data_IF_252100995013
#
_entry.id   IF_252100995013
#
_cell.length_a   1.000
_cell.length_b   1.000
_cell.length_c   1.000
_cell.angle_alpha   90.00
_cell.angle_beta   90.00
_cell.angle_gamma   90.00
#
_symmetry.space_group_name_H-M   'P 1'
#
loop_
_entity.id
_entity.type
_entity.pdbx_description
1 polymer ?
#
# COMPACT_ATOMS: atom_id res chain seq x y z
N UNK A 1 47.94 17.40 -4.85
CA UNK A 1 46.51 16.89 -5.89
C UNK A 1 45.32 17.10 -4.62
N UNK A 2 43.95 17.56 -5.21
CA UNK A 2 43.13 17.59 -4.50
C UNK A 2 42.01 16.85 -4.93
N UNK A 3 41.10 16.39 -4.35
CA UNK A 3 39.86 15.90 -4.67
C UNK A 3 38.65 16.91 -5.13
N UNK A 4 38.33 17.09 -6.28
CA UNK A 4 37.68 18.40 -6.75
C UNK A 4 36.18 18.34 -6.42
N UNK A 5 35.16 17.08 -6.41
CA UNK A 5 33.99 16.89 -5.97
C UNK A 5 33.81 16.32 -4.33
N UNK A 6 34.61 17.46 -3.74
CA UNK A 6 34.69 17.05 -2.22
C UNK A 6 33.20 17.61 -1.82
N UNK A 7 32.48 16.52 -0.51
CA UNK A 7 31.45 17.08 -0.03
C UNK A 7 31.07 17.21 1.55
N UNK A 8 32.15 17.76 2.14
CA UNK A 8 32.74 17.99 3.51
C UNK A 8 34.27 16.95 3.87
N UNK A 9 35.33 16.80 3.64
CA UNK A 9 36.05 16.38 4.30
C UNK A 9 37.75 16.91 3.82
N UNK A 10 38.91 16.91 4.20
CA UNK A 10 40.07 17.24 4.05
C UNK A 10 40.13 17.18 2.40
N UNK A 11 40.22 18.07 1.43
CA UNK A 11 40.37 18.90 0.14
C UNK A 11 41.47 18.53 0.01
N UNK A 12 42.73 18.77 0.51
CA UNK A 12 43.86 18.72 0.46
C UNK A 12 44.42 16.85 0.76
N UNK A 13 44.91 16.36 -0.70
CA UNK A 13 45.61 15.31 0.09
C UNK A 13 47.17 15.02 0.94
N UNK A 14 47.73 16.47 0.84
CA UNK A 14 48.77 16.33 1.32
C UNK A 14 48.87 17.10 3.13
N UNK A 15 47.62 18.10 3.20
CA UNK A 15 47.01 18.19 4.64
C UNK A 15 46.61 16.97 5.50
N UNK A 16 46.04 16.15 5.36
CA UNK A 16 45.82 14.76 5.94
C UNK A 16 46.27 14.04 6.22
N UNK A 17 47.90 13.69 5.34
CA UNK A 17 48.55 12.68 5.93
C UNK A 17 50.23 13.00 6.32
N UNK A 18 50.83 12.91 7.36
CA UNK A 18 51.99 12.98 8.05
C UNK A 18 53.00 12.10 7.56
N UNK A 19 52.48 11.46 6.22
CA UNK A 19 53.52 10.14 6.02
C UNK A 19 55.14 10.57 5.25
N UNK A 20 55.97 9.52 5.56
CA UNK A 20 57.26 9.74 4.69
C UNK A 20 57.20 9.17 3.19
N UNK A 21 57.72 9.94 2.36
CA UNK A 21 57.80 10.05 1.61
C UNK A 21 59.04 8.82 0.86
N UNK A 22 59.46 8.07 -0.05
CA UNK A 22 60.32 6.93 -0.37
C UNK A 22 61.29 7.74 -1.63
N UNK A 23 62.17 7.75 -1.60
CA UNK A 23 62.91 9.05 -2.24
C UNK A 23 64.43 7.92 -3.19
N UNK A 24 64.27 7.51 -4.52
CA UNK A 24 65.80 6.13 -4.72
C UNK A 24 66.71 7.34 -5.31
N UNK A 25 67.50 6.75 -5.44
CA UNK A 25 68.81 7.32 -6.20
C UNK A 25 68.81 8.01 -7.08
N UNK A 26 67.78 7.74 -8.03
CA UNK A 26 67.92 7.99 -9.34
C UNK A 26 66.42 9.50 -9.55
N UNK A 27 66.41 10.02 -8.28
CA UNK A 27 65.17 10.72 -8.21
C UNK A 27 63.81 10.33 -8.16
N UNK A 28 63.38 8.67 -8.28
CA UNK A 28 62.31 8.75 -8.41
C UNK A 28 61.63 8.79 -6.92
N UNK A 29 60.66 9.49 -6.87
CA UNK A 29 59.69 9.86 -5.86
C UNK A 29 58.70 8.64 -5.43
N UNK A 30 58.49 7.84 -4.60
CA UNK A 30 56.99 7.13 -4.45
C UNK A 30 56.53 7.54 -3.19
N UNK A 31 55.17 8.43 -3.18
CA UNK A 31 54.67 8.67 -1.77
C UNK A 31 53.14 7.93 -2.15
N UNK A 32 52.62 6.90 -0.83
CA UNK A 32 51.62 6.47 -0.46
C UNK A 32 50.89 6.94 0.86
N UNK A 33 50.30 7.74 0.39
CA UNK A 33 49.70 8.68 2.03
C UNK A 33 48.56 7.42 2.35
N UNK A 34 47.81 7.09 3.03
CA UNK A 34 46.11 6.65 3.64
C UNK A 34 45.48 8.22 3.45
N UNK A 35 44.45 8.01 3.11
CA UNK A 35 43.51 9.40 2.85
C UNK A 35 41.96 8.19 2.72
N UNK A 36 41.19 9.11 3.73
CA UNK A 36 39.54 8.89 3.32
C UNK A 36 39.02 9.82 2.94
N UNK A 37 38.53 9.75 1.35
CA UNK A 37 37.76 10.18 0.58
C UNK A 37 36.36 10.60 0.68
N UNK A 38 35.65 11.99 0.90
CA UNK A 38 34.25 12.45 0.80
C UNK A 38 33.73 12.96 -0.23
N UNK A 39 33.50 12.23 -1.59
CA UNK A 39 33.17 12.61 -2.66
C UNK A 39 31.81 12.82 -2.68
N UNK A 40 31.45 13.78 -3.42
CA UNK A 40 29.96 13.80 -3.85
C UNK A 40 29.24 13.01 -4.87
N UNK A 41 28.22 12.38 -4.48
CA UNK A 41 27.88 11.47 -5.60
C UNK A 41 26.31 11.73 -6.25
N UNK A 42 25.79 11.99 -7.20
CA UNK A 42 24.46 11.80 -7.39
C UNK A 42 23.42 10.39 -6.86
N UNK A 43 22.90 10.43 -5.87
CA UNK A 43 22.46 8.94 -6.10
C UNK A 43 20.88 8.92 -6.85
N UNK A 44 20.56 8.19 -7.28
CA UNK A 44 19.44 7.97 -8.15
C UNK A 44 18.53 6.42 -7.33
N UNK A 45 17.38 7.09 -7.45
CA UNK A 45 16.49 6.26 -5.85
C UNK A 45 15.62 5.97 -6.96
N UNK A 46 15.26 5.96 -7.74
CA UNK A 46 14.43 5.67 -8.73
C UNK A 46 14.15 3.81 -8.50
N UNK A 47 15.07 2.81 -8.64
CA UNK A 47 14.73 1.59 -8.38
C UNK A 47 15.19 1.06 -6.86
N UNK A 48 14.89 2.11 -5.88
CA UNK A 48 15.46 2.12 -4.46
C UNK A 48 14.20 0.66 -3.73
N UNK A 49 15.18 -0.25 -3.43
CA UNK A 49 16.55 -0.97 -2.34
C UNK A 49 16.94 -1.30 -3.57
N UNK A 50 16.49 -1.49 -4.92
CA UNK A 50 17.63 -2.37 -5.96
C UNK A 50 18.12 -1.61 -7.31
N UNK A 51 18.61 -0.58 -6.42
CA UNK A 51 19.38 0.56 -7.24
C UNK A 51 20.59 -0.18 -7.00
N UNK A 52 21.62 0.70 -8.50
CA UNK A 52 22.98 0.75 -8.72
C UNK A 52 23.26 2.18 -9.03
N UNK A 53 24.30 2.28 -8.54
CA UNK A 53 25.47 3.75 -8.45
C UNK A 53 26.47 3.87 -9.12
N UNK A 54 26.57 5.32 -9.91
CA UNK A 54 27.62 5.87 -10.58
C UNK A 54 28.37 6.16 -10.02
N UNK A 55 29.03 6.10 -8.87
CA UNK A 55 29.80 7.16 -7.62
C UNK A 55 31.23 7.92 -8.48
N UNK A 56 31.44 9.06 -8.85
CA UNK A 56 32.78 9.89 -9.23
C UNK A 56 33.33 10.46 -8.39
N UNK A 57 34.74 9.77 -8.71
CA UNK A 57 35.55 10.71 -7.80
C UNK A 57 36.85 11.59 -8.46
N UNK A 58 36.75 12.81 -8.41
CA UNK A 58 37.56 13.87 -9.55
C UNK A 58 38.90 14.36 -8.68
N UNK A 59 40.07 13.51 -9.14
CA UNK A 59 41.52 14.25 -8.49
C UNK A 59 41.82 14.56 -9.92
N UNK A 60 42.81 15.82 -9.11
CA UNK A 60 43.82 16.75 -10.00
C UNK A 60 44.57 17.76 -9.17
N UNK A 61 45.34 18.66 -10.02
CA UNK A 61 46.27 19.28 -9.92
C UNK A 61 45.81 20.92 -9.27
N UNK A 62 45.55 21.50 -7.94
CA UNK A 62 44.65 22.77 -8.05
C UNK A 62 45.68 23.99 -7.89
N UNK A 63 46.89 23.87 -8.14
CA UNK A 63 47.74 25.09 -8.00
C UNK A 63 48.11 24.96 -9.56
N UNK A 64 48.62 23.79 -10.34
CA UNK A 64 49.20 23.99 -11.56
C UNK A 64 48.64 23.12 -12.45
N UNK A 65 48.35 23.67 -13.72
CA UNK A 65 47.93 23.50 -15.35
C UNK A 65 49.21 21.91 -15.97
N UNK A 66 48.18 21.86 -16.92
CA UNK A 66 49.25 20.84 -17.89
C UNK A 66 50.18 21.16 -18.69
N UNK A 67 50.59 22.13 -18.47
CA UNK A 67 52.25 22.40 -19.07
C UNK A 67 52.80 22.62 -18.03
N UNK A 68 52.62 22.21 -17.06
CA UNK A 68 53.83 22.32 -15.59
C UNK A 68 53.50 20.75 -15.08
N UNK A 69 52.58 19.89 -15.04
CA UNK A 69 52.37 18.81 -14.64
C UNK A 69 51.41 18.03 -14.83
N UNK A 70 52.01 17.05 -15.55
CA UNK A 70 51.34 16.12 -16.66
C UNK A 70 51.06 14.88 -15.50
N UNK A 71 49.85 14.98 -15.10
CA UNK A 71 48.61 13.67 -14.62
C UNK A 71 48.60 12.41 -15.61
N UNK A 72 49.27 11.29 -14.74
CA UNK A 72 48.83 9.54 -15.73
C UNK A 72 48.57 8.76 -14.83
N UNK A 73 47.72 7.86 -14.80
CA UNK A 73 47.30 6.72 -14.11
C UNK A 73 48.33 5.83 -14.16
N UNK A 74 48.74 4.92 -12.84
CA UNK A 74 49.95 3.35 -13.19
C UNK A 74 49.26 3.20 -14.30
N UNK A 75 48.59 2.90 -14.25
CA UNK A 75 48.08 1.72 -15.23
C UNK A 75 47.86 2.17 -16.54
N UNK A 76 48.01 3.11 -17.05
CA UNK A 76 47.94 4.51 -18.67
C UNK A 76 49.02 3.37 -19.30
N UNK A 77 50.33 2.71 -18.48
CA UNK A 77 51.19 2.47 -19.11
C UNK A 77 51.36 1.25 -20.41
N UNK A 78 51.71 1.54 -21.53
CA UNK A 78 52.18 0.50 -22.78
C UNK A 78 50.95 0.16 -23.99
N UNK A 79 50.66 0.77 -24.13
CA UNK A 79 50.43 0.87 -25.70
C UNK A 79 51.13 2.21 -26.31
N UNK A 80 52.23 1.72 -26.70
CA UNK A 80 53.08 2.46 -28.00
C UNK A 80 52.47 4.44 -28.99
N UNK A 81 53.26 5.14 -28.23
CA UNK A 81 53.69 6.01 -28.81
C UNK A 81 54.49 7.14 -28.34
N UNK A 82 55.45 7.83 -28.34
CA UNK A 82 56.07 9.33 -28.23
C UNK A 82 55.15 10.78 -28.30
N UNK A 83 55.66 11.44 -27.54
CA UNK A 83 55.53 12.99 -27.38
C UNK A 83 53.78 13.22 -26.89
N UNK A 84 53.79 13.96 -25.49
CA UNK A 84 53.14 14.68 -24.88
C UNK A 84 51.67 14.32 -25.66
N UNK A 85 50.94 13.36 -25.47
CA UNK A 85 49.28 13.22 -25.87
C UNK A 85 48.78 13.57 -24.88
N UNK A 86 47.73 14.69 -25.21
CA UNK A 86 46.70 14.66 -24.97
C UNK A 86 45.75 14.10 -24.83
N UNK A 87 45.67 12.90 -25.16
CA UNK A 87 44.75 12.01 -25.22
C UNK A 87 44.16 11.65 -23.84
N UNK A 88 42.76 11.59 -23.77
CA UNK A 88 41.42 11.29 -22.92
C UNK A 88 41.52 9.77 -23.33
N UNK A 89 42.08 8.92 -22.02
CA UNK A 89 42.43 7.57 -21.68
C UNK A 89 41.34 6.89 -20.88
N UNK A 90 40.68 5.77 -21.40
CA UNK A 90 39.63 5.10 -19.98
C UNK A 90 40.45 4.00 -19.96
N UNK A 91 40.49 3.74 -18.68
CA UNK A 91 41.26 2.43 -17.71
C UNK A 91 40.06 1.60 -17.33
N UNK A 92 39.89 0.69 -17.38
CA UNK A 92 39.17 -0.88 -16.97
C UNK A 92 39.57 -0.93 -15.48
N UNK A 93 40.22 -1.13 -15.69
CA UNK A 93 40.96 -1.82 -13.82
C UNK A 93 41.47 -0.48 -13.41
N UNK A 94 41.27 0.31 -12.36
CA UNK A 94 41.55 1.83 -12.32
C UNK A 94 41.91 1.84 -10.52
N UNK A 95 41.69 0.86 -10.33
CA UNK A 95 42.13 0.55 -8.43
C UNK A 95 42.39 -0.97 -8.07
N UNK A 96 43.36 -1.28 -7.52
CA UNK A 96 44.00 -2.38 -6.99
C UNK A 96 43.19 -2.55 -5.89
N UNK A 97 42.12 -3.67 -6.16
CA UNK A 97 41.29 -4.30 -5.32
C UNK A 97 41.69 -5.46 -4.62
N UNK A 98 43.27 -5.82 -4.33
CA UNK A 98 43.85 -6.39 -3.21
C UNK A 98 43.28 -6.83 -2.05
N UNK A 99 43.34 -5.55 -1.80
CA UNK A 99 42.93 -6.13 -0.18
C UNK A 99 41.69 -4.93 -0.15
N UNK A 100 40.96 -5.49 -0.68
CA UNK A 100 39.32 -4.45 -0.64
C UNK A 100 38.98 -5.32 0.62
N UNK A 101 38.20 -4.87 1.19
CA UNK A 101 37.20 -5.90 2.14
C UNK A 101 35.92 -5.51 1.60
N UNK A 102 35.13 -6.61 1.09
CA UNK A 102 33.35 -6.30 0.68
C UNK A 102 32.82 -5.42 2.09
N UNK A 103 31.82 -4.92 1.14
CA UNK A 103 31.12 -3.95 2.35
C UNK A 103 29.59 -4.82 2.84
N UNK A 104 28.65 -4.73 3.77
CA UNK A 104 28.07 -4.95 3.98
C UNK A 104 26.38 -4.42 3.21
N UNK A 105 26.44 -3.56 2.62
CA UNK A 105 25.00 -2.83 2.54
C UNK A 105 25.74 -3.19 0.99
N UNK A 106 26.74 -2.70 0.19
CA UNK A 106 27.30 -2.10 -1.20
C UNK A 106 28.22 -3.33 -1.92
N UNK A 107 27.96 -3.98 -2.93
CA UNK A 107 28.64 -4.28 -3.86
C UNK A 107 29.49 -3.67 -4.99
N UNK A 108 30.89 -4.09 -5.09
CA UNK A 108 31.44 -2.94 -5.72
C UNK A 108 31.56 -3.69 -7.17
N UNK A 109 30.45 -3.47 -8.30
CA UNK A 109 30.37 -4.18 -9.39
C UNK A 109 31.34 -3.62 -10.82
N UNK A 110 32.03 -2.09 -10.35
CA UNK A 110 32.78 -2.03 -11.39
C UNK A 110 33.68 -0.89 -11.05
N UNK A 111 35.09 -0.66 -11.61
CA UNK A 111 36.33 -0.13 -11.49
C UNK A 111 36.69 0.63 -12.62
N UNK A 112 36.43 2.10 -12.86
CA UNK A 112 36.97 2.58 -14.11
C UNK A 112 37.61 4.00 -14.28
N UNK A 113 38.72 4.55 -14.44
CA UNK A 113 38.69 6.04 -14.78
C UNK A 113 39.64 6.30 -15.88
N UNK A 114 38.90 7.58 -16.07
CA UNK A 114 39.10 8.48 -17.14
C UNK A 114 40.38 9.73 -16.87
N UNK A 115 40.65 9.57 -17.77
CA UNK A 115 42.00 10.76 -17.75
C UNK A 115 41.00 12.24 -18.79
N UNK A 116 41.05 13.15 -17.97
CA UNK A 116 40.27 14.45 -18.57
C UNK A 116 41.30 15.52 -18.67
N UNK A 117 41.05 15.91 -20.12
CA UNK A 117 42.06 17.55 -20.44
C UNK A 117 40.92 18.46 -20.90
N UNK A 118 40.90 19.44 -19.98
CA UNK A 118 39.88 20.25 -19.81
C UNK A 118 40.03 21.46 -19.98
N UNK A 119 39.56 22.35 -20.70
CA UNK A 119 40.04 23.78 -21.21
C UNK A 119 39.06 24.40 -20.49
N UNK A 120 39.21 25.73 -19.50
CA UNK A 120 38.29 26.62 -18.91
C UNK A 120 37.82 27.61 -19.88
N UNK A 121 36.84 28.25 -19.33
CA UNK A 121 36.69 29.62 -20.30
C UNK A 121 37.67 30.94 -19.98
N UNK A 122 37.88 30.85 -18.02
CA UNK A 122 38.77 31.44 -17.97
C UNK A 122 40.33 31.55 -18.55
N UNK A 123 40.65 30.78 -19.13
CA UNK A 123 42.41 30.34 -19.16
C UNK A 123 42.43 29.39 -20.08
N UNK A 124 43.69 29.98 -20.36
CA UNK A 124 44.05 29.60 -22.02
C UNK A 124 44.77 27.83 -21.80
N UNK A 125 45.32 27.62 -20.95
CA UNK A 125 45.77 26.20 -20.26
C UNK A 125 44.88 25.22 -20.46
N UNK A 126 45.66 23.57 -20.61
CA UNK A 126 44.62 22.71 -20.23
C UNK A 126 45.02 22.37 -18.67
N UNK A 127 43.84 22.19 -18.22
CA UNK A 127 43.63 21.68 -16.80
C UNK A 127 43.74 20.03 -16.92
N UNK A 128 44.80 19.45 -16.09
CA UNK A 128 44.50 17.80 -16.41
C UNK A 128 43.70 17.28 -14.88
N UNK A 129 42.80 16.33 -15.01
CA UNK A 129 42.46 15.29 -13.78
C UNK A 129 42.03 14.19 -14.47
N UNK A 130 41.87 13.19 -13.54
CA UNK A 130 41.66 11.78 -13.26
C UNK A 130 40.18 11.65 -12.83
N UNK A 131 39.44 11.09 -13.46
CA UNK A 131 38.40 10.66 -12.72
C UNK A 131 38.12 9.33 -12.79
N UNK A 132 37.47 8.92 -11.60
CA UNK A 132 37.90 7.23 -11.29
C UNK A 132 36.04 6.92 -10.91
N UNK A 133 35.69 6.10 -11.51
CA UNK A 133 33.95 5.90 -11.59
C UNK A 133 34.11 4.25 -11.05
N UNK A 134 33.15 4.40 -9.59
CA UNK A 134 33.04 3.51 -8.85
C UNK A 134 31.58 3.57 -9.34
N UNK A 135 30.79 1.89 -9.65
CA UNK A 135 30.06 1.16 -9.87
C UNK A 135 29.93 0.36 -8.85
N UNK A 136 28.55 0.87 -8.19
CA UNK A 136 28.13 0.17 -6.72
C UNK A 136 26.61 -0.33 -7.01
N UNK A 137 26.06 -1.45 -6.69
CA UNK A 137 25.26 -1.99 -6.08
C UNK A 137 24.10 -2.25 -4.81
N UNK A 138 23.62 -1.96 -4.31
CA UNK A 138 22.82 -2.20 -2.94
C UNK A 138 22.72 -3.54 -3.24
N UNK A 139 22.87 -4.14 -1.58
CA UNK A 139 22.34 -5.18 -1.10
C UNK A 139 20.93 -5.54 -0.62
N UNK A 140 19.60 -5.93 -1.13
CA UNK A 140 18.57 -5.43 -0.87
C UNK A 140 17.67 -6.34 -0.07
N UNK A 141 18.57 -7.45 0.71
CA UNK A 141 18.28 -8.41 1.73
C UNK A 141 17.29 -7.47 2.74
N UNK A 142 18.09 -6.93 3.41
CA UNK A 142 17.28 -6.01 4.73
C UNK A 142 16.30 -5.47 4.33
N UNK A 143 16.64 -4.29 3.16
CA UNK A 143 15.32 -3.59 3.04
C UNK A 143 14.05 -4.79 2.52
N UNK A 144 14.31 -5.64 1.40
CA UNK A 144 13.02 -6.56 1.01
C UNK A 144 12.49 -6.86 2.45
N UNK A 145 13.06 -7.85 3.38
CA UNK A 145 12.19 -8.11 4.74
C UNK A 145 11.57 -6.85 6.06
N UNK A 146 12.53 -6.14 5.54
CA UNK A 146 12.00 -4.68 7.00
C UNK A 146 11.37 -3.74 6.21
N UNK A 147 11.34 -3.88 4.49
CA UNK A 147 10.28 -2.25 4.17
C UNK A 147 8.88 -3.19 3.31
N UNK A 148 9.87 -4.07 2.41
CA UNK A 148 9.33 -5.35 0.87
C UNK A 148 7.55 -5.64 2.13
N UNK A 149 8.14 -6.51 2.92
CA UNK A 149 7.56 -7.44 4.03
C UNK A 149 5.98 -6.63 4.36
N UNK A 150 6.67 -5.83 5.10
CA UNK A 150 4.94 -5.35 5.61
C UNK A 150 4.35 -4.51 4.50
N UNK A 151 4.51 -3.91 4.02
CA UNK A 151 3.99 -3.67 2.49
C UNK A 151 3.05 -4.31 2.13
N UNK A 152 3.53 -5.26 1.79
CA UNK A 152 2.69 -6.84 1.17
C UNK A 152 1.74 -7.06 2.06
N UNK A 153 1.77 -7.44 3.51
CA UNK A 153 1.02 -7.77 4.25
C UNK A 153 0.23 -6.54 4.63
N UNK A 154 0.46 -5.46 4.79
CA UNK A 154 -0.42 -4.30 4.62
C UNK A 154 -1.67 -4.20 3.55
N UNK A 155 -1.04 -4.48 2.22
CA UNK A 155 -1.68 -4.49 0.77
C UNK A 155 -2.90 -5.78 1.19
N UNK A 156 -2.35 -6.78 1.70
CA UNK A 156 -3.60 -7.82 1.79
C UNK A 156 -4.59 -7.65 3.14
N UNK A 157 -3.63 -6.93 4.21
CA UNK A 157 -4.80 -6.90 4.95
C UNK A 157 -6.04 -5.94 4.56
N UNK A 158 -5.99 -4.64 3.60
CA UNK A 158 -6.88 -3.91 3.23
C UNK A 158 -7.57 -4.63 2.25
N UNK A 159 -7.28 -5.90 1.56
CA UNK A 159 -8.83 -6.73 0.79
C UNK A 159 -9.48 -6.96 1.85
N UNK A 160 -8.55 -8.10 3.19
CA UNK A 160 -9.47 -8.69 4.36
C UNK A 160 -10.76 -8.02 5.01
N UNK A 161 -10.20 -6.53 4.92
CA UNK A 161 -11.45 -5.57 5.20
C UNK A 161 -12.80 -5.64 4.92
N UNK A 162 -13.26 -5.70 3.23
CA UNK A 162 -14.47 -6.01 2.77
C UNK A 162 -14.75 -7.64 2.69
N UNK A 163 -13.75 -8.80 3.08
CA UNK A 163 -14.18 -10.11 3.51
C UNK A 163 -14.50 -10.06 4.80
N UNK A 164 -14.54 -9.29 6.18
CA UNK A 164 -15.12 -9.23 7.25
C UNK A 164 -16.80 -8.77 7.32
N UNK A 165 -17.37 -9.56 7.69
CA UNK A 165 -19.12 -9.26 7.81
C UNK A 165 -19.08 -7.70 8.42
N UNK A 166 -20.26 -7.00 8.49
CA UNK A 166 -20.25 -5.65 9.19
C UNK A 166 -21.37 -5.97 10.00
N UNK A 167 -21.51 -7.29 10.85
CA UNK A 167 -22.10 -7.49 12.16
C UNK A 167 -21.62 -6.89 13.44
N UNK A 168 -19.69 -7.13 12.50
CA UNK A 168 -18.70 -6.94 13.76
C UNK A 168 -18.46 -5.28 13.53
N UNK A 169 -18.62 -5.08 14.85
CA UNK A 169 -18.60 -3.56 15.26
C UNK A 169 -16.48 -3.02 15.36
N UNK A 170 -16.12 -4.37 14.91
CA UNK A 170 -14.40 -4.27 14.69
C UNK A 170 -14.20 -3.80 13.76
N UNK A 171 -14.94 -3.99 12.39
CA UNK A 171 -14.68 -3.64 11.44
C UNK A 171 -14.28 -2.19 11.17
N UNK A 172 -14.47 -1.54 11.79
CA UNK A 172 -13.83 0.46 11.69
C UNK A 172 -12.70 0.19 12.18
N UNK A 173 -12.09 -0.38 13.33
CA UNK A 173 -11.26 -0.55 14.56
C UNK A 173 -10.23 -1.09 13.81
N UNK A 174 -10.10 -2.14 12.71
CA UNK A 174 -9.47 -2.46 11.73
C UNK A 174 -9.07 -1.90 10.95
N UNK A 175 -9.97 -1.04 9.42
CA UNK A 175 -9.89 -0.15 8.83
C UNK A 175 -9.07 0.94 9.46
N UNK A 176 -9.39 1.50 10.27
CA UNK A 176 -8.10 2.66 10.65
C UNK A 176 -6.78 2.53 11.27
N UNK A 177 -6.50 1.59 12.05
CA UNK A 177 -5.52 0.67 12.67
C UNK A 177 -4.66 0.73 11.69
N UNK A 178 -4.85 -0.06 10.40
CA UNK A 178 -4.56 -0.04 9.10
C UNK A 178 -4.51 1.27 8.57
N UNK A 179 -4.71 1.81 8.41
CA UNK A 179 -5.38 3.77 7.55
C UNK A 179 -3.68 4.14 8.48
N UNK A 180 -3.45 4.32 9.94
CA UNK A 180 -2.58 4.33 10.54
C UNK A 180 -1.00 3.61 10.93
N UNK A 181 -1.12 2.55 10.86
CA UNK A 181 0.46 2.06 10.49
C UNK A 181 0.67 2.25 9.41
N UNK A 182 -0.04 2.09 8.28
CA UNK A 182 0.07 2.57 6.83
C UNK A 182 1.25 4.00 6.85
N UNK A 183 0.80 4.86 7.67
CA UNK A 183 1.16 6.33 7.49
C UNK A 183 2.31 6.54 8.61
N UNK A 184 2.36 5.57 9.31
CA UNK A 184 3.89 5.40 9.95
C UNK A 184 4.86 5.10 9.74
N UNK A 185 4.41 3.75 8.78
CA UNK A 185 5.39 3.42 8.00
C UNK A 185 5.93 3.79 6.24
N UNK A 186 4.85 5.02 5.98
CA UNK A 186 5.04 5.86 5.09
C UNK A 186 5.80 6.67 5.31
N UNK A 187 5.85 7.56 6.74
CA UNK A 187 6.78 8.24 7.16
C UNK A 187 8.46 7.74 7.23
N UNK A 188 8.38 6.56 8.02
CA UNK A 188 9.64 5.82 8.25
C UNK A 188 10.88 5.37 6.68
N UNK A 189 9.69 5.19 5.96
CA UNK A 189 10.11 4.78 4.38
C UNK A 189 10.76 6.73 3.68
N UNK A 190 10.13 7.86 4.11
CA UNK A 190 10.56 8.83 3.51
C UNK A 190 11.48 9.33 4.34
N UNK A 191 11.87 9.04 5.50
CA UNK A 191 12.61 9.24 6.43
C UNK A 191 14.21 9.18 5.58
N UNK A 192 14.19 7.45 5.40
CA UNK A 192 14.99 6.42 5.08
C UNK A 192 15.30 7.36 3.79
N UNK A 193 14.34 7.84 2.80
CA UNK A 193 15.35 8.11 1.54
C UNK A 193 15.43 9.68 1.79
N UNK A 194 16.63 10.27 0.57
CA UNK A 194 17.18 10.95 0.22
C UNK A 194 16.35 12.07 0.23
N UNK A 195 16.19 13.66 1.00
CA UNK A 195 14.91 14.37 0.73
C UNK A 195 15.30 14.70 -0.80
N UNK A 196 15.12 13.95 -2.13
CA UNK A 196 15.30 14.51 -3.41
C UNK A 196 14.13 14.71 -4.41
N UNK A 197 13.51 15.86 -5.16
CA UNK A 197 13.04 15.88 -5.50
C UNK A 197 12.81 15.87 -7.53
N UNK A 198 13.98 15.09 -7.60
CA UNK A 198 14.05 14.57 -8.99
C UNK A 198 13.47 13.66 -9.75
N UNK A 199 13.71 12.43 -8.57
CA UNK A 199 13.15 11.55 -8.88
C UNK A 199 12.15 10.89 -7.42
N UNK A 200 11.00 10.30 -7.66
CA UNK A 200 10.46 9.59 -6.68
C UNK A 200 10.88 8.04 -6.32
N UNK A 201 11.10 7.38 -5.40
CA UNK A 201 11.54 5.86 -5.06
C UNK A 201 9.77 5.15 -5.80
N UNK A 202 10.54 3.69 -6.39
CA UNK A 202 9.52 3.32 -6.81
C UNK A 202 8.85 2.18 -5.89
N UNK A 203 9.22 2.43 -4.75
CA UNK A 203 8.27 2.04 -3.21
C UNK A 203 7.40 3.13 -2.59
N UNK A 204 8.05 4.64 -2.62
CA UNK A 204 7.07 5.36 -2.59
C UNK A 204 5.89 5.82 -3.26
N UNK A 205 6.03 5.64 -4.35
CA UNK A 205 4.94 5.95 -5.82
C UNK A 205 3.90 4.65 -4.94
N UNK A 206 4.11 3.40 -4.85
CA UNK A 206 3.32 2.17 -4.52
C UNK A 206 2.74 2.99 -3.15
N UNK A 207 3.91 2.73 -2.13
CA UNK A 207 2.78 2.92 -0.80
C UNK A 207 1.62 4.45 -1.06
N UNK A 208 1.98 5.85 -2.14
CA UNK A 208 1.14 6.79 -1.83
C UNK A 208 0.15 6.33 -2.95
N UNK A 209 0.01 5.08 -3.65
CA UNK A 209 -0.82 4.98 -4.20
C UNK A 209 -1.88 3.79 -2.87
N UNK A 210 -1.14 2.75 -2.55
CA UNK A 210 -1.76 2.40 -1.49
C UNK A 210 -2.30 3.24 0.00
N UNK A 211 -1.89 4.29 -0.28
CA UNK A 211 -2.78 5.24 0.79
C UNK A 211 -3.43 6.09 0.77
N UNK A 212 -3.62 6.40 -0.42
CA UNK A 212 -5.01 7.18 -1.38
C UNK A 212 -6.27 5.78 -1.44
N UNK A 213 -5.60 4.46 -1.67
CA UNK A 213 -6.79 3.52 -2.04
C UNK A 213 -7.43 3.03 -0.64
N UNK A 214 -6.86 3.24 0.59
CA UNK A 214 -6.88 3.10 1.82
C UNK A 214 -7.97 3.97 2.51
N UNK A 215 -7.84 5.17 2.02
CA UNK A 215 -8.55 6.85 2.60
C UNK A 215 -10.18 6.26 1.61
N UNK A 216 -10.17 6.04 0.26
CA UNK A 216 -10.85 5.60 -0.23
C UNK A 216 -11.79 4.26 -0.19
N UNK A 217 -11.16 3.44 0.38
CA UNK A 217 -11.65 2.17 1.50
C UNK A 217 -12.29 2.03 2.63
N UNK A 218 -11.68 2.89 3.41
CA UNK A 218 -12.16 3.65 4.87
C UNK A 218 -13.59 4.30 4.61
N UNK A 219 -13.56 5.16 3.73
CA UNK A 219 -14.70 5.96 3.11
C UNK A 219 -16.08 4.89 2.87
N UNK A 220 -15.30 4.52 2.11
CA UNK A 220 -16.32 3.11 1.71
C UNK A 220 -16.79 2.27 2.72
N UNK A 221 -16.30 1.59 3.83
CA UNK A 221 -16.39 1.04 4.62
C UNK A 221 -17.60 1.53 5.43
N UNK A 222 -17.24 3.20 5.80
CA UNK A 222 -17.76 3.49 6.66
C UNK A 222 -19.38 4.10 6.09
N UNK A 223 -19.67 3.74 4.73
CA UNK A 223 -20.72 3.67 3.73
C UNK A 223 -21.67 2.18 4.11
N UNK A 224 -20.75 1.20 4.14
CA UNK A 224 -20.92 -0.10 3.92
C UNK A 224 -21.98 0.15 5.08
N UNK A 225 -21.10 0.25 6.67
CA UNK A 225 -21.62 0.21 7.77
C UNK A 225 -23.07 0.97 8.17
N UNK A 226 -23.41 2.48 7.41
CA UNK A 226 -24.18 3.45 7.83
C UNK A 226 -25.27 2.33 6.71
N UNK A 227 -25.32 1.69 5.62
CA UNK A 227 -26.26 1.26 5.15
C UNK A 227 -26.59 0.14 6.05
N UNK A 228 -25.65 -0.62 6.52
CA UNK A 228 -26.12 -2.08 7.69
C UNK A 228 -26.93 -1.14 8.87
N UNK A 229 -26.23 -0.75 9.65
CA UNK A 229 -27.67 -0.01 10.68
C UNK A 229 -28.69 0.61 10.13
N UNK A 230 -28.99 0.55 9.13
CA UNK A 230 -30.40 1.57 8.40
C UNK A 230 -31.44 1.06 8.75
N UNK A 231 -31.71 1.55 9.57
CA UNK A 231 -33.64 0.29 10.18
C UNK A 231 -34.90 1.03 9.89
N UNK A 232 -35.80 0.48 9.44
CA UNK A 232 -37.21 0.49 8.25
C UNK A 232 -37.71 1.75 9.24
N UNK A 233 -37.73 2.12 10.58
CA UNK A 233 -37.66 3.35 11.19
C UNK A 233 -37.76 4.51 10.69
N UNK A 234 -36.63 4.98 9.93
CA UNK A 234 -35.97 5.96 9.36
C UNK A 234 -36.04 6.26 7.83
N UNK A 235 -36.21 5.02 7.20
CA UNK A 235 -36.02 4.80 5.70
C UNK A 235 -36.11 3.50 5.00
N UNK A 236 -37.29 3.85 3.62
CA UNK A 236 -37.36 2.38 3.11
C UNK A 236 -36.54 2.72 1.99
N UNK A 237 -36.76 1.35 1.53
CA UNK A 237 -35.70 0.69 0.36
C UNK A 237 -36.77 1.54 -1.18
N UNK A 238 -35.94 1.89 -1.65
CA UNK A 238 -36.15 2.77 -2.99
C UNK A 238 -36.40 1.58 -4.15
N UNK A 239 -37.20 1.63 -4.98
CA UNK A 239 -36.99 0.42 -5.69
C UNK A 239 -36.11 0.35 -6.74
N UNK A 240 -35.30 1.59 -7.14
CA UNK A 240 -34.57 0.66 -7.83
C UNK A 240 -32.81 0.30 -7.37
N UNK A 241 -32.97 1.00 -5.84
CA UNK A 241 -32.01 0.02 -4.73
C UNK A 241 -32.52 -1.73 -4.72
N UNK A 242 -33.37 -1.84 -4.87
CA UNK A 242 -33.94 -3.39 -4.86
C UNK A 242 -33.44 -3.85 -6.49
N UNK A 243 -33.91 -3.34 -7.34
CA UNK A 243 -32.96 -3.85 -8.69
C UNK A 243 -31.75 -4.17 -8.97
N UNK A 244 -31.30 -3.22 -8.51
CA UNK A 244 -29.43 -3.09 -8.83
C UNK A 244 -28.95 -4.01 -7.54
N UNK A 245 -29.42 -3.96 -6.29
CA UNK A 245 -28.42 -4.42 -5.13
C UNK A 245 -29.14 -6.34 -5.22
N UNK A 246 -30.37 -6.16 -5.06
CA UNK A 246 -30.80 -8.01 -5.00
C UNK A 246 -31.20 -8.55 -6.35
N UNK A 247 -31.74 -8.05 -7.45
CA UNK A 247 -31.57 -8.68 -8.66
C UNK A 247 -30.69 -8.72 -9.94
N UNK A 248 -29.99 -7.77 -9.86
CA UNK A 248 -28.84 -7.55 -11.08
C UNK A 248 -27.25 -7.90 -10.40
N UNK A 249 -27.07 -7.62 -9.07
CA UNK A 249 -25.35 -7.50 -8.71
C UNK A 249 -25.04 -8.80 -8.33
N UNK A 250 -26.41 -9.68 -7.45
CA UNK A 250 -26.07 -10.80 -6.92
C UNK A 250 -25.63 -11.78 -8.34
N UNK A 251 -26.14 -12.23 -9.55
CA UNK A 251 -26.09 -12.35 -10.71
C UNK A 251 -24.64 -12.00 -11.18
N UNK A 252 -24.27 -10.87 -11.30
CA UNK A 252 -23.14 -10.47 -11.76
C UNK A 252 -21.90 -11.01 -10.87
N UNK A 253 -22.00 -10.75 -9.04
CA UNK A 253 -20.96 -12.02 -8.31
C UNK A 253 -21.05 -12.75 -7.93
N UNK A 254 -22.15 -13.90 -8.82
CA UNK A 254 -22.24 -15.12 -7.85
C UNK A 254 -22.60 -15.78 -6.82
N UNK A 255 -23.24 -14.12 -6.08
CA UNK A 255 -23.43 -14.46 -4.80
C UNK A 255 -25.14 -15.52 -4.33
N UNK A 256 -25.26 -16.27 -3.69
CA UNK A 256 -26.43 -17.01 -3.71
C UNK A 256 -27.60 -15.62 -3.22
N UNK A 257 -28.82 -15.58 -3.79
CA UNK A 257 -29.35 -14.37 -3.88
C UNK A 257 -30.52 -14.67 -2.42
N UNK A 258 -31.02 -14.03 -1.72
CA UNK A 258 -31.73 -14.13 -0.76
C UNK A 258 -33.10 -14.77 -0.73
N UNK A 259 -33.35 -15.64 -1.49
CA UNK A 259 -34.52 -16.27 -1.86
C UNK A 259 -35.76 -17.10 -1.40
N UNK A 260 -34.59 -18.06 -0.25
CA UNK A 260 -35.15 -18.48 0.58
C UNK A 260 -36.32 -18.45 2.00
N UNK A 261 -35.74 -16.75 2.18
CA UNK A 261 -36.81 -16.02 2.91
C UNK A 261 -38.21 -15.81 2.78
N UNK A 262 -38.08 -14.65 1.19
CA UNK A 262 -39.27 -14.31 0.91
C UNK A 262 -40.02 -15.63 0.52
N UNK A 263 -39.47 -16.21 -0.12
CA UNK A 263 -40.56 -17.59 -0.36
C UNK A 263 -41.57 -17.90 1.28
N UNK A 264 -40.83 -18.42 2.26
CA UNK A 264 -41.14 -18.49 3.33
C UNK A 264 -42.33 -18.00 3.95
N UNK A 265 -41.82 -16.48 3.64
CA UNK A 265 -43.01 -15.69 4.54
C UNK A 265 -44.17 -15.03 3.33
N UNK A 266 -44.00 -15.27 1.85
CA UNK A 266 -45.21 -15.02 0.76
C UNK A 266 -46.08 -16.49 1.16
N UNK A 267 -45.43 -17.84 0.78
CA UNK A 267 -46.03 -18.61 1.91
C UNK A 267 -46.99 -18.90 3.35
N UNK A 268 -45.95 -17.86 3.96
CA UNK A 268 -46.83 -17.41 5.68
C UNK A 268 -48.08 -16.78 5.46
N UNK A 269 -47.42 -15.49 4.84
CA UNK A 269 -48.69 -14.33 4.09
C UNK A 269 -49.54 -14.99 3.57
N UNK A 270 -49.92 -15.69 2.59
CA UNK A 270 -50.61 -16.61 1.70
C UNK A 270 -51.62 -17.91 2.62
N UNK A 271 -50.75 -18.29 3.55
CA UNK A 271 -51.72 -19.34 4.26
C UNK A 271 -52.24 -18.39 5.54
N UNK A 272 -52.20 -17.43 5.84
CA UNK A 272 -52.79 -16.51 6.93
C UNK A 272 -53.85 -15.72 6.08
N UNK A 273 -53.36 -15.51 4.70
CA UNK A 273 -54.58 -14.47 3.87
C UNK A 273 -55.64 -15.89 3.34
N UNK A 274 -55.76 -17.10 3.45
CA UNK A 274 -56.44 -17.53 3.07
C UNK A 274 -57.50 -18.22 4.45
N UNK A 275 -56.92 -17.58 5.51
CA UNK A 275 -58.09 -17.41 6.94
C UNK A 275 -58.57 -16.05 7.23
N UNK A 276 -58.54 -14.99 6.17
CA UNK A 276 -59.26 -13.89 6.21
C UNK A 276 -60.77 -14.12 5.51
N UNK A 277 -61.66 -15.03 6.30
CA UNK A 277 -62.69 -15.49 6.15
C UNK A 277 -63.31 -13.87 7.69
N UNK A 278 -64.18 -12.98 7.45
CA UNK A 278 -63.91 -12.25 8.43
C UNK A 278 -64.37 -13.31 9.72
N UNK A 279 -64.05 -12.87 10.57
CA UNK A 279 -64.74 -14.28 12.14
C UNK A 279 -66.10 -12.75 12.08
N UNK A 280 -66.90 -12.29 11.61
CA UNK A 280 -68.13 -11.45 11.30
C UNK A 280 -68.64 -11.79 10.20
N UNK A 281 -68.47 -12.91 9.26
CA UNK A 281 -69.31 -13.53 8.41
C UNK A 281 -70.07 -14.65 8.57
N UNK A 282 -71.04 -14.85 9.18
CA UNK A 282 -72.33 -15.42 9.60
C UNK A 282 -72.32 -16.93 9.50
N UNK A 283 -72.18 -18.28 10.55
CA UNK A 283 -72.24 -19.62 10.98
C UNK A 283 -71.36 -20.25 10.83
N UNK A 284 -71.53 -20.37 12.31
CA UNK A 284 -70.52 -21.80 12.92
C UNK A 284 -70.73 -22.94 12.04
N UNK A 285 -70.21 -23.50 11.78
CA UNK A 285 -70.52 -25.28 10.98
C UNK A 285 -71.61 -25.66 11.70
N UNK A 286 -72.72 -26.15 10.91
CA UNK A 286 -73.37 -26.65 11.90
C UNK A 286 -73.40 -28.12 12.63
N UNK A 287 -72.08 -28.62 12.45
CA UNK A 287 -71.73 -29.82 13.28
C UNK A 287 -71.04 -29.77 14.53
N UNK A 288 -71.11 -27.78 14.81
CA UNK A 288 -69.98 -28.02 16.55
C UNK A 288 -71.29 -27.67 17.16
N UNK A 289 -72.73 -27.33 16.83
CA UNK A 289 -74.01 -27.54 17.63
C UNK A 289 -74.68 -28.37 18.15
N UNK A 290 -73.86 -29.61 17.59
CA UNK A 290 -74.70 -31.40 17.92
C UNK A 290 -73.92 -31.98 19.25
N UNK A 291 -73.07 -31.30 19.72
CA UNK A 291 -72.09 -31.32 21.12
C UNK A 291 -72.67 -30.21 22.23
N UNK A 292 -73.58 -30.40 22.91
CA UNK A 292 -73.51 -29.07 23.60
C UNK A 292 -73.28 -29.34 25.28
N UNK A 293 -72.69 -30.51 25.22
CA UNK A 293 -71.98 -30.74 26.92
C UNK A 293 -70.59 -30.18 26.97
N UNK A 294 -69.55 -30.48 26.33
CA UNK A 294 -68.13 -29.89 26.73
C UNK A 294 -68.30 -28.28 26.60
N UNK A 295 -68.78 -27.48 26.41
CA UNK A 295 -68.49 -26.49 25.59
C UNK A 295 -69.39 -25.15 26.67
N UNK A 296 -70.65 -26.03 27.12
CA UNK A 296 -71.43 -25.04 28.30
C UNK A 296 -71.00 -25.04 29.54
N UNK A 297 -69.65 -25.98 29.82
CA UNK A 297 -68.79 -25.92 31.06
C UNK A 297 -67.92 -24.96 31.00
N UNK A 298 -67.54 -24.34 29.86
CA UNK A 298 -66.18 -23.68 30.33
C UNK A 298 -67.11 -22.03 29.64
N UNK A 299 -68.01 -22.33 29.18
CA UNK A 299 -68.51 -20.54 29.06
C UNK A 299 -69.66 -20.32 30.03
N UNK A 300 -69.46 -21.35 31.47
CA UNK A 300 -70.19 -20.68 32.42
C UNK A 300 -69.84 -19.97 33.60
N UNK A 301 -69.77 -18.17 33.48
CA UNK A 301 -68.68 -17.93 34.25
C UNK A 301 -68.19 -16.78 33.02
N UNK A 302 -67.70 -16.50 31.74
CA UNK A 302 -67.32 -15.68 31.05
C UNK A 302 -68.57 -15.17 30.55
N UNK A 303 -68.57 -13.26 30.99
CA UNK A 303 -69.42 -12.32 30.33
C UNK A 303 -68.79 -12.24 28.81
N UNK A 304 -69.63 -11.89 27.87
CA UNK A 304 -69.02 -11.94 26.51
C UNK A 304 -68.33 -10.32 26.67
N UNK A 305 -68.44 -10.10 27.09
CA UNK A 305 -67.28 -8.48 27.29
C UNK A 305 -66.18 -8.70 28.05
N UNK A 306 -65.67 -9.91 28.47
CA UNK A 306 -64.27 -10.64 28.69
C UNK A 306 -63.89 -11.45 27.86
N UNK A 307 -64.71 -12.05 26.76
CA UNK A 307 -64.54 -12.57 25.43
C UNK A 307 -64.13 -11.66 24.37
N UNK A 308 -64.28 -10.77 24.18
CA UNK A 308 -64.06 -9.58 23.51
C UNK A 308 -63.41 -8.61 23.40
N UNK A 309 -62.99 -8.74 24.78
CA UNK A 309 -61.31 -8.22 25.08
C UNK A 309 -60.05 -9.09 25.34
N UNK A 310 -60.44 -10.56 25.00
CA UNK A 310 -59.45 -11.26 25.29
C UNK A 310 -59.20 -11.48 23.72
N UNK A 311 -60.63 -11.35 22.96
CA UNK A 311 -59.86 -11.43 21.26
C UNK A 311 -59.53 -10.49 20.77
N UNK A 312 -59.45 -9.25 21.37
CA UNK A 312 -58.83 -7.92 20.94
C UNK A 312 -57.82 -7.71 21.27
N UNK A 313 -57.37 -8.03 22.24
CA UNK A 313 -55.73 -8.58 23.03
C UNK A 313 -55.05 -9.17 22.02
N UNK A 314 -55.72 -10.58 21.52
CA UNK A 314 -55.05 -11.64 21.02
C UNK A 314 -54.68 -10.86 19.47
N UNK A 315 -55.67 -10.37 18.98
CA UNK A 315 -55.44 -9.62 17.72
C UNK A 315 -54.98 -8.54 17.93
N UNK A 316 -54.36 -7.72 18.47
CA UNK A 316 -53.41 -6.61 19.02
C UNK A 316 -52.15 -7.54 18.95
N UNK A 317 -51.72 -8.10 20.10
CA UNK A 317 -50.91 -9.35 19.83
C UNK A 317 -50.34 -9.56 18.32
N UNK A 318 -51.11 -10.10 17.46
CA UNK A 318 -51.05 -10.89 16.22
C UNK A 318 -50.88 -9.68 15.28
N UNK A 319 -51.29 -8.61 15.61
CA UNK A 319 -50.69 -7.22 14.88
C UNK A 319 -49.26 -6.84 14.96
N UNK A 320 -48.84 -7.04 16.23
CA UNK A 320 -47.88 -6.74 16.70
C UNK A 320 -46.48 -7.47 16.27
N UNK A 321 -46.75 -8.86 16.47
CA UNK A 321 -46.44 -9.89 15.67
C UNK A 321 -45.91 -9.52 14.51
N UNK A 322 -47.33 -9.30 13.40
CA UNK A 322 -46.92 -8.54 11.86
C UNK A 322 -46.15 -8.09 11.66
N UNK A 323 -46.09 -6.70 12.38
CA UNK A 323 -45.31 -5.43 12.50
C UNK A 323 -44.44 -6.01 12.53
N UNK A 324 -43.72 -6.47 13.62
CA UNK A 324 -42.07 -7.15 14.10
C UNK A 324 -41.38 -7.84 12.90
N UNK A 325 -42.12 -8.96 12.66
CA UNK A 325 -41.98 -10.00 11.16
C UNK A 325 -41.33 -9.01 10.19
N UNK A 326 -42.42 -8.02 9.19
CA UNK A 326 -42.31 -6.62 8.65
C UNK A 326 -41.13 -6.56 8.55
N UNK A 327 -40.96 -5.60 9.76
CA UNK A 327 -39.73 -4.71 10.06
C UNK A 327 -37.97 -5.69 10.16
N UNK A 328 -38.61 -6.88 10.43
CA UNK A 328 -37.09 -7.35 10.19
C UNK A 328 -36.48 -8.01 8.98
N UNK A 329 -37.63 -7.91 8.09
CA UNK A 329 -37.82 -8.21 6.94
C UNK A 329 -36.96 -7.02 6.00
N UNK A 330 -37.49 -5.72 6.25
CA UNK A 330 -36.71 -4.82 5.56
C UNK A 330 -35.08 -4.47 6.10
N UNK A 331 -34.91 -4.78 7.48
CA UNK A 331 -33.61 -4.73 7.92
C UNK A 331 -32.94 -5.98 7.41
N UNK A 332 -33.40 -6.99 7.20
CA UNK A 332 -32.96 -8.04 6.50
C UNK A 332 -32.25 -7.66 5.05
N UNK A 333 -33.11 -7.08 4.13
CA UNK A 333 -33.05 -6.78 2.77
C UNK A 333 -32.04 -5.46 3.15
N UNK A 334 -32.36 -4.63 4.12
CA UNK A 334 -30.97 -3.98 4.13
C UNK A 334 -29.16 -4.01 4.30
N UNK A 335 -29.59 -5.15 5.20
CA UNK A 335 -28.44 -6.35 5.47
C UNK A 335 -27.39 -6.57 4.22
N UNK A 336 -28.48 -7.51 3.47
CA UNK A 336 -28.21 -7.83 2.36
C UNK A 336 -27.79 -7.22 1.23
N UNK A 337 -28.09 -5.92 1.13
CA UNK A 337 -27.14 -4.77 0.52
C UNK A 337 -26.18 -4.41 0.72
N UNK A 338 -25.89 -4.35 1.67
CA UNK A 338 -24.74 -4.02 2.51
C UNK A 338 -23.77 -4.76 2.40
N UNK A 339 -24.06 -6.12 2.25
CA UNK A 339 -23.38 -7.81 1.96
C UNK A 339 -22.86 -7.40 0.38
N UNK A 340 -23.59 -7.15 -0.08
CA UNK A 340 -23.69 -6.99 -1.67
C UNK A 340 -22.74 -5.78 -2.08
N UNK A 341 -22.88 -5.19 -1.42
CA UNK A 341 -22.32 -3.52 -1.62
C UNK A 341 -20.98 -3.87 -1.15
N UNK A 342 -20.29 -4.27 0.12
CA UNK A 342 -19.44 -4.47 0.36
C UNK A 342 -18.60 -6.00 -0.58
N UNK A 343 -19.24 -6.81 -1.24
CA UNK A 343 -18.43 -7.57 -2.28
C UNK A 343 -18.01 -7.48 -3.33
N UNK A 344 -18.68 -5.98 -4.28
CA UNK A 344 -18.68 -5.13 -5.29
C UNK A 344 -17.37 -4.32 -4.94
N UNK A 345 -17.29 -3.76 -4.17
CA UNK A 345 -15.97 -2.75 -2.91
C UNK A 345 -14.91 -3.97 -3.07
N UNK A 346 -15.01 -4.72 -2.55
CA UNK A 346 -13.40 -6.13 -2.69
C UNK A 346 -12.91 -6.35 -3.91
N UNK A 347 -13.84 -6.92 -5.23
CA UNK A 347 -13.75 -6.78 -6.29
C UNK A 347 -12.50 -5.76 -6.91
N UNK A 348 -13.48 -4.48 -6.63
CA UNK A 348 -12.94 -3.29 -7.37
C UNK A 348 -11.93 -2.84 -6.27
N UNK A 349 -11.65 -2.99 -5.28
CA UNK A 349 -10.23 -2.78 -4.85
C UNK A 349 -9.64 -3.53 -4.25
N UNK A 350 -10.04 -4.96 -4.59
CA UNK A 350 -8.86 -6.11 -4.81
C UNK A 350 -8.10 -6.21 -6.44
N UNK A 351 -8.81 -5.98 -7.40
CA UNK A 351 -8.52 -5.80 -9.00
C UNK A 351 -7.56 -4.10 -8.93
N UNK A 352 -8.41 -3.33 -8.22
CA UNK A 352 -7.50 -1.74 -8.37
C UNK A 352 -5.80 -2.14 -8.11
N UNK A 353 -5.96 -3.40 -6.57
CA UNK A 353 -4.62 -3.28 -5.68
C UNK A 353 -3.86 -4.55 -6.75
N UNK A 354 -4.44 -5.32 -7.50
CA UNK A 354 -3.15 -6.26 -8.25
C UNK A 354 -2.58 -6.16 -9.52
N UNK A 355 -3.68 -4.77 -10.22
CA UNK A 355 -2.66 -3.82 -11.21
C UNK A 355 -2.00 -2.65 -10.76
N UNK A 356 -1.92 -2.31 -9.56
CA UNK A 356 -1.18 -1.78 -9.38
C UNK A 356 0.03 -1.90 -8.24
#
# INVERSE_FOLDING_TARGET
>A
LVLYNNAGGDWDLAGSSTTKVFVSYDGTIVWRPPIIFKSQCEIDVEYFPFDKQNCSMKIGAWTYDGLLIDLRHTSQKANIQTTFDNCRSHIDYAIDLSQFAEDVEWDLTSVSARRNVEFYPCCSPPYLDITFYLGMRRKPLFFGVNLICPCISISVLTVLVFYLPADSREKIALSTSILIALTVFFLLVFEISPPTSLVVPLIVKFLLFTMVLIIFSTIATILVLNIHTRSPDTHSISPWVRRVFIEILPKILFIRTLERRTKLLEYQNNWFSDTEEPLLGTSFPPELLKQPTALKGVLKGITVEQLEESLDGVRRIVGHFRRREKWAQVRSEWKYVAFVFDRLLLWIFGGTLFIG
#
